data_IF_484446943283
#
_entry.id   IF_484446943283
#
_cell.length_a   1.000
_cell.length_b   1.000
_cell.length_c   1.000
_cell.angle_alpha   90.00
_cell.angle_beta   90.00
_cell.angle_gamma   90.00
#
_symmetry.space_group_name_H-M   'P 1'
#
loop_
_entity.id
_entity.type
_entity.pdbx_description
1 polymer ?
#
# COMPACT_ATOMS: atom_id res chain seq x y z
N UNK A 1 -24.23 11.27 -20.07
CA UNK A 1 -23.27 12.44 -19.75
C UNK A 1 -22.76 11.79 -18.65
N UNK A 2 -21.70 12.19 -18.13
CA UNK A 2 -20.71 10.92 -17.35
C UNK A 2 -20.28 11.70 -15.84
N UNK A 3 -20.01 11.23 -15.19
CA UNK A 3 -20.16 12.12 -13.83
C UNK A 3 -17.98 11.50 -13.80
N UNK A 4 -17.40 12.88 -13.23
CA UNK A 4 -16.35 13.00 -12.85
C UNK A 4 -16.06 12.75 -11.37
N UNK A 5 -15.48 11.52 -10.82
CA UNK A 5 -15.33 11.34 -9.32
C UNK A 5 -13.67 11.63 -9.04
N UNK A 6 -13.66 12.97 -8.71
CA UNK A 6 -12.64 13.49 -8.08
C UNK A 6 -12.10 13.16 -6.72
N UNK A 7 -12.47 12.70 -6.07
CA UNK A 7 -12.22 12.11 -4.44
C UNK A 7 -11.55 10.98 -4.46
N UNK A 8 -11.85 10.15 -5.28
CA UNK A 8 -10.99 9.06 -5.32
C UNK A 8 -10.12 8.92 -5.47
N UNK A 9 -8.88 8.38 -5.06
CA UNK A 9 -7.48 8.65 -5.19
C UNK A 9 -6.54 7.65 -6.16
N UNK A 10 -5.69 7.75 -6.95
CA UNK A 10 -5.24 7.29 -7.99
C UNK A 10 -3.63 7.10 -7.83
N UNK A 11 -3.28 5.70 -7.96
CA UNK A 11 -2.15 5.27 -7.82
C UNK A 11 -1.65 5.19 -9.35
N UNK A 12 -0.23 5.66 -9.36
CA UNK A 12 0.88 5.79 -10.57
C UNK A 12 2.09 5.09 -10.41
N UNK A 13 2.55 4.22 -10.95
CA UNK A 13 3.49 3.48 -11.04
C UNK A 13 3.65 2.31 -11.96
N UNK A 14 4.60 1.51 -11.63
CA UNK A 14 5.07 0.50 -12.38
C UNK A 14 4.84 -1.09 -11.99
N UNK A 15 4.48 -1.53 -12.99
CA UNK A 15 4.22 -3.17 -12.71
C UNK A 15 5.85 -3.49 -12.41
N UNK A 16 5.91 -4.28 -10.93
CA UNK A 16 6.55 -4.79 -10.60
C UNK A 16 7.28 -6.01 -10.97
N UNK A 17 8.14 -6.21 -12.30
CA UNK A 17 8.96 -7.47 -12.45
C UNK A 17 10.05 -8.23 -11.32
N UNK A 18 9.94 -9.11 -11.94
CA UNK A 18 11.17 -10.60 -11.16
C UNK A 18 11.93 -9.96 -10.31
N UNK A 19 13.04 -9.22 -10.88
CA UNK A 19 13.95 -8.34 -10.47
C UNK A 19 13.75 -7.13 -9.53
N UNK A 20 12.32 -6.28 -9.40
CA UNK A 20 12.31 -5.33 -8.75
C UNK A 20 11.30 -6.21 -7.98
N UNK A 21 10.85 -7.27 -7.86
CA UNK A 21 10.06 -8.03 -6.27
C UNK A 21 11.41 -8.44 -5.69
N UNK A 22 12.36 -9.09 -6.08
CA UNK A 22 13.84 -9.52 -5.43
C UNK A 22 14.22 -8.27 -4.43
N UNK A 23 14.20 -7.38 -5.09
CA UNK A 23 15.03 -5.91 -4.47
C UNK A 23 14.20 -5.58 -3.21
N UNK A 24 12.95 -5.39 -3.57
CA UNK A 24 11.85 -4.86 -2.48
C UNK A 24 11.38 -5.69 -1.37
N UNK A 25 12.12 -7.50 -1.51
CA UNK A 25 11.80 -8.14 -0.66
C UNK A 25 12.98 -8.05 0.50
N UNK A 26 14.10 -7.96 -0.48
CA UNK A 26 15.60 -7.87 -0.09
C UNK A 26 15.88 -6.59 0.66
N UNK A 27 14.74 -5.41 0.79
CA UNK A 27 15.41 -3.97 1.31
C UNK A 27 15.87 -4.19 2.85
N UNK A 28 17.12 -3.31 2.85
CA UNK A 28 17.15 -3.54 4.37
C UNK A 28 16.42 -2.36 5.17
N UNK A 29 16.60 -2.14 6.73
CA UNK A 29 15.64 -1.09 6.97
C UNK A 29 15.96 0.15 7.37
N UNK A 30 17.08 0.30 6.00
CA UNK A 30 17.32 1.92 6.15
C UNK A 30 16.73 2.54 4.73
N UNK A 31 16.59 1.22 4.06
CA UNK A 31 15.72 1.40 2.16
C UNK A 31 14.60 1.72 2.71
N UNK A 32 13.70 0.53 3.51
CA UNK A 32 12.11 0.51 3.51
C UNK A 32 11.80 1.67 3.77
N UNK A 33 12.15 3.13 4.26
CA UNK A 33 11.79 4.56 4.41
C UNK A 33 11.41 4.82 3.49
N UNK A 34 11.90 4.59 2.12
CA UNK A 34 11.47 4.80 0.43
C UNK A 34 10.08 4.12 -0.21
N UNK A 35 9.49 3.13 0.90
CA UNK A 35 8.67 2.58 0.37
C UNK A 35 7.71 2.36 1.57
N UNK A 36 7.11 3.46 1.90
CA UNK A 36 6.29 3.81 3.22
C UNK A 36 4.75 3.92 3.10
N UNK A 37 4.04 3.28 3.84
CA UNK A 37 2.43 3.65 3.47
C UNK A 37 1.79 5.06 4.17
N UNK A 38 2.81 5.55 5.24
CA UNK A 38 2.57 6.49 5.73
C UNK A 38 2.55 8.46 5.04
N UNK A 39 3.47 8.44 4.16
CA UNK A 39 3.74 9.39 3.64
C UNK A 39 3.68 9.33 1.87
N UNK A 40 2.78 10.13 1.10
CA UNK A 40 2.68 10.43 0.21
C UNK A 40 4.48 11.07 -0.62
N UNK A 41 5.35 11.00 0.16
CA UNK A 41 6.63 11.58 -0.58
C UNK A 41 7.57 10.09 -0.82
N UNK A 42 7.05 9.00 -0.61
CA UNK A 42 8.26 7.94 -0.59
C UNK A 42 6.77 6.69 -1.63
N UNK A 43 7.34 5.65 -2.16
CA UNK A 43 6.13 5.01 -3.04
C UNK A 43 5.47 3.77 -2.09
N UNK A 44 4.56 3.56 -2.38
CA UNK A 44 3.79 2.71 -2.02
C UNK A 44 3.61 1.02 -2.96
N UNK A 45 3.76 0.13 -2.19
CA UNK A 45 3.48 -0.93 -3.12
C UNK A 45 1.86 -1.42 -3.23
N UNK A 46 1.60 -1.13 -4.15
CA UNK A 46 0.16 -1.88 -4.48
C UNK A 46 -0.29 -3.53 -5.44
N UNK A 47 -1.15 -4.58 -4.94
CA UNK A 47 -1.10 -5.42 -5.54
C UNK A 47 -2.90 -5.17 -6.45
N UNK A 48 -2.63 -6.22 -7.72
CA UNK A 48 -4.01 -6.44 -8.40
C UNK A 48 -3.84 -7.92 -8.76
N UNK A 49 -4.20 -8.73 -8.27
CA UNK A 49 -4.16 -10.00 -8.37
C UNK A 49 -2.64 -10.68 -7.79
N UNK A 50 -1.90 -10.97 -8.50
CA UNK A 50 -0.81 -11.64 -8.21
C UNK A 50 0.11 -10.82 -8.87
N UNK A 51 -0.50 -9.71 -9.17
CA UNK A 51 0.45 -8.62 -9.90
C UNK A 51 0.71 -7.11 -8.93
N UNK A 52 2.02 -7.20 -8.43
CA UNK A 52 2.60 -6.09 -7.67
C UNK A 52 3.41 -5.18 -8.26
N UNK A 53 3.01 -3.90 -7.88
CA UNK A 53 3.29 -2.43 -8.77
C UNK A 53 4.18 -1.20 -7.07
N UNK A 54 4.78 -1.04 -8.28
CA UNK A 54 5.30 0.20 -6.83
C UNK A 54 4.83 1.52 -7.53
N UNK A 55 4.98 2.36 -6.53
CA UNK A 55 4.66 3.32 -7.46
C UNK A 55 3.96 5.01 -6.30
N UNK A 56 3.38 6.05 -6.71
CA UNK A 56 2.41 7.00 -5.63
C UNK A 56 0.77 6.29 -5.67
N UNK A 57 0.72 7.05 -4.46
CA UNK A 57 -0.80 7.45 -4.18
C UNK A 57 -0.66 8.79 -3.89
N UNK A 58 -2.15 9.11 -5.31
CA UNK A 58 -2.45 11.09 -5.26
C UNK A 58 -3.55 10.61 -5.07
N UNK A 59 -3.94 11.57 -4.16
CA UNK A 59 -5.44 12.09 -3.46
C UNK A 59 -6.23 13.14 -4.22
N UNK A 60 -5.03 14.20 -4.59
CA UNK A 60 -5.66 14.93 -5.43
C UNK A 60 -5.64 15.10 -7.24
N UNK A 61 -6.89 15.93 -7.77
CA UNK A 61 -6.36 15.87 -9.36
C UNK A 61 -5.23 16.13 -10.00
N UNK A 62 -5.09 15.35 -10.90
CA UNK A 62 -4.01 15.28 -11.33
C UNK A 62 -3.67 16.23 -12.99
N UNK A 63 -3.00 17.13 -13.12
CA UNK A 63 -2.68 17.47 -13.79
C UNK A 63 -1.51 16.84 -15.10
N UNK A 64 -1.63 17.19 -16.43
CA UNK A 64 -0.80 16.18 -17.45
C UNK A 64 1.13 16.50 -17.00
N UNK A 65 1.24 17.49 -16.68
CA UNK A 65 2.86 17.90 -16.65
C UNK A 65 3.02 17.30 -15.13
N UNK A 66 2.32 17.18 -13.97
CA UNK A 66 2.75 16.52 -12.67
C UNK A 66 2.95 15.14 -13.00
N UNK A 67 2.28 14.14 -13.87
CA UNK A 67 2.01 12.93 -14.63
C UNK A 67 4.05 12.53 -14.94
N UNK A 68 4.58 13.72 -15.69
CA UNK A 68 6.19 13.28 -15.90
C UNK A 68 7.20 13.75 -14.66
N UNK A 69 6.50 14.30 -13.82
CA UNK A 69 7.58 14.27 -12.49
C UNK A 69 7.19 13.21 -11.50
N UNK A 70 6.25 12.73 -11.32
CA UNK A 70 5.70 11.39 -10.46
C UNK A 70 6.58 10.55 -11.44
N UNK A 71 6.50 9.80 -12.70
CA UNK A 71 7.56 9.16 -13.34
C UNK A 71 9.00 9.34 -12.51
N UNK A 72 9.31 10.87 -13.24
CA UNK A 72 10.90 11.09 -12.82
C UNK A 72 10.79 10.52 -10.91
N UNK A 73 10.03 11.37 -10.24
CA UNK A 73 10.31 11.05 -8.70
C UNK A 73 10.17 9.46 -8.57
N UNK A 74 9.29 8.71 -9.32
CA UNK A 74 9.25 7.34 -8.92
C UNK A 74 10.46 5.97 -9.01
N UNK A 75 11.21 7.33 -10.76
CA UNK A 75 12.56 6.31 -10.96
C UNK A 75 13.80 7.40 -10.18
N UNK A 76 13.94 7.67 -9.68
CA UNK A 76 14.69 8.68 -8.87
C UNK A 76 14.98 7.73 -7.39
N UNK A 77 14.05 7.43 -6.63
CA UNK A 77 13.40 6.76 -5.53
C UNK A 77 14.12 5.28 -6.10
N UNK A 78 13.49 4.54 -7.00
CA UNK A 78 13.79 3.34 -7.26
C UNK A 78 15.42 2.77 -7.29
N UNK A 79 15.98 3.94 -8.57
CA UNK A 79 17.27 4.00 -8.71
C UNK A 79 18.34 4.03 -7.23
N UNK A 80 17.65 4.58 -6.31
CA UNK A 80 18.32 4.62 -4.95
C UNK A 80 18.20 3.25 -4.10
N UNK A 81 16.75 2.61 -4.28
CA UNK A 81 16.78 1.24 -3.87
C UNK A 81 17.39 -0.14 -4.47
N UNK A 82 18.31 0.33 -5.14
CA UNK A 82 19.13 -0.89 -5.94
C UNK A 82 20.01 -0.45 -7.51
N UNK A 83 21.08 -0.21 -7.49
CA UNK A 83 21.98 -0.43 -8.88
C UNK A 83 21.02 -1.31 -9.77
N UNK A 84 20.84 -0.89 -10.99
CA UNK A 84 20.63 -1.65 -12.27
C UNK A 84 19.63 -2.26 -12.69
N UNK A 85 18.42 -2.39 -12.01
CA UNK A 85 17.23 -2.91 -12.39
C UNK A 85 16.61 -2.45 -13.64
N UNK A 86 16.24 -3.01 -14.59
CA UNK A 86 15.64 -2.06 -15.74
C UNK A 86 14.03 -1.75 -15.76
N UNK A 87 13.81 -0.79 -15.27
CA UNK A 87 12.96 -0.17 -14.84
C UNK A 87 11.80 0.05 -16.38
N UNK A 88 10.55 -0.54 -15.58
CA UNK A 88 9.66 -0.47 -16.82
C UNK A 88 9.78 1.40 -17.29
N UNK A 89 9.41 1.44 -19.02
CA UNK A 89 8.65 2.94 -19.18
C UNK A 89 7.66 3.26 -19.39
N UNK A 90 6.69 1.61 -19.16
CA UNK A 90 5.29 1.91 -19.25
C UNK A 90 4.73 2.52 -17.90
N UNK A 91 4.50 3.49 -17.46
CA UNK A 91 3.60 4.02 -16.20
C UNK A 91 1.69 3.41 -16.36
N UNK A 92 1.58 2.67 -15.04
CA UNK A 92 0.10 2.98 -15.20
C UNK A 92 -0.63 3.85 -13.96
N UNK A 93 -1.87 4.05 -14.49
CA UNK A 93 -2.13 5.11 -13.81
C UNK A 93 -3.80 4.65 -13.47
N UNK A 94 -4.26 4.01 -12.28
CA UNK A 94 -5.69 3.21 -11.56
C UNK A 94 -5.70 3.85 -10.23
N UNK A 95 -7.38 3.78 -10.60
CA UNK A 95 -7.96 4.29 -9.12
C UNK A 95 -7.45 3.06 -8.41
N UNK A 96 -7.75 3.74 -7.23
CA UNK A 96 -7.57 2.90 -6.20
C UNK A 96 -8.08 3.09 -4.64
N UNK A 97 -8.32 2.79 -4.10
CA UNK A 97 -9.17 2.10 -2.77
C UNK A 97 -8.53 1.83 -1.52
N UNK A 98 -8.52 3.01 -0.60
CA UNK A 98 -7.69 1.86 0.52
C UNK A 98 -8.34 0.78 1.20
N UNK A 99 -8.02 0.13 0.59
CA UNK A 99 -8.01 -1.12 1.72
C UNK A 99 -8.05 -1.26 3.43
N UNK A 100 -8.95 -0.79 4.13
CA UNK A 100 -8.28 -0.49 5.53
C UNK A 100 -8.09 -1.82 5.93
N UNK A 101 -6.67 -1.91 6.44
CA UNK A 101 -6.15 -3.26 6.99
C UNK A 101 -7.21 -3.59 8.49
N UNK A 102 -8.21 -4.02 8.56
CA UNK A 102 -9.24 -5.03 9.12
C UNK A 102 -8.93 -6.21 8.74
N UNK A 103 -8.20 -6.85 8.61
CA UNK A 103 -8.02 -8.29 8.80
C UNK A 103 -7.42 -8.83 9.96
N UNK A 104 -8.71 -9.19 10.70
CA UNK A 104 -8.41 -10.07 11.69
C UNK A 104 -7.96 -11.41 11.25
N UNK A 105 -7.56 -12.02 11.23
CA UNK A 105 -7.35 -13.25 11.05
C UNK A 105 -8.06 -14.51 11.53
N UNK A 106 -8.86 -14.89 10.33
CA UNK A 106 -9.72 -15.92 11.19
C UNK A 106 -9.21 -17.24 11.52
N UNK A 107 -8.61 -16.99 12.74
CA UNK A 107 -8.23 -18.32 13.84
C UNK A 107 -9.14 -19.85 13.30
N UNK A 108 -8.88 -20.43 12.72
CA UNK A 108 -9.68 -21.97 12.52
C UNK A 108 -10.35 -22.44 13.63
N UNK A 109 -11.57 -22.62 13.45
CA UNK A 109 -12.44 -23.70 14.21
C UNK A 109 -11.71 -24.69 15.14
N UNK A 110 -12.96 -25.03 15.82
CA UNK A 110 -12.75 -26.06 16.88
C UNK A 110 -12.38 -26.11 17.94
N UNK A 111 -12.84 -25.96 18.60
CA UNK A 111 -13.47 -26.88 19.93
C UNK A 111 -14.12 -26.03 21.05
N UNK A 112 -15.30 -27.09 21.67
CA UNK A 112 -16.36 -27.15 22.72
C UNK A 112 -16.25 -26.13 23.21
N UNK A 113 -17.89 -25.32 23.36
CA UNK A 113 -18.75 -25.57 24.43
C UNK A 113 -18.75 -24.65 25.76
N UNK A 114 -20.00 -24.85 26.05
CA UNK A 114 -20.01 -23.09 26.79
C UNK A 114 -20.43 -23.09 28.76
N UNK A 115 -19.95 -22.05 29.32
CA UNK A 115 -20.51 -22.17 30.71
C UNK A 115 -20.42 -21.14 30.86
N UNK A 116 -21.48 -20.44 31.05
CA UNK A 116 -22.55 -19.09 32.19
C UNK A 116 -23.19 -19.74 32.89
N UNK A 117 -23.76 -19.40 34.41
CA UNK A 117 -23.07 -18.19 34.88
C UNK A 117 -23.22 -17.88 36.16
N UNK A 118 -22.57 -17.05 36.81
CA UNK A 118 -23.22 -16.16 37.93
C UNK A 118 -22.82 -14.75 39.00
N UNK A 119 -23.09 -13.83 39.16
CA UNK A 119 -22.82 -12.66 40.11
C UNK A 119 -22.00 -13.07 41.34
N UNK A 120 -21.40 -11.69 41.65
CA UNK A 120 -22.17 -10.87 42.15
C UNK A 120 -21.05 -9.54 42.05
N UNK A 121 -21.71 -8.99 42.04
CA UNK A 121 -21.94 -7.32 43.41
C UNK A 121 -20.88 -7.04 44.68
N UNK A 122 -20.28 -6.04 44.86
CA UNK A 122 -20.81 -4.76 45.68
C UNK A 122 -19.39 -3.86 45.81
N UNK A 123 -19.43 -2.70 45.67
CA UNK A 123 -18.66 -1.64 46.02
C UNK A 123 -18.13 -1.29 47.48
N UNK A 124 -17.33 -1.03 47.14
CA UNK A 124 -17.08 0.45 48.58
C UNK A 124 -16.07 0.42 49.65
N UNK A 125 -15.46 1.44 49.58
CA UNK A 125 -14.96 2.00 50.61
C UNK A 125 -13.63 1.40 51.75
N UNK A 126 -12.25 2.07 52.26
CA UNK A 126 -11.97 2.80 52.80
C UNK A 126 -11.16 3.70 52.64
#
# INVERSE_FOLDING_TARGET
MLELLVEEPIFIGFKAGRALRQVLESLGAADKKYVSSEDSTFLRLCSIGEDLYVGKLIHEALATDRVDDIRRNILSILRKLGPAVPLPTTLKIIACRAVNETYAPAVDGLTSSPSTPALSVTRAIR
#
